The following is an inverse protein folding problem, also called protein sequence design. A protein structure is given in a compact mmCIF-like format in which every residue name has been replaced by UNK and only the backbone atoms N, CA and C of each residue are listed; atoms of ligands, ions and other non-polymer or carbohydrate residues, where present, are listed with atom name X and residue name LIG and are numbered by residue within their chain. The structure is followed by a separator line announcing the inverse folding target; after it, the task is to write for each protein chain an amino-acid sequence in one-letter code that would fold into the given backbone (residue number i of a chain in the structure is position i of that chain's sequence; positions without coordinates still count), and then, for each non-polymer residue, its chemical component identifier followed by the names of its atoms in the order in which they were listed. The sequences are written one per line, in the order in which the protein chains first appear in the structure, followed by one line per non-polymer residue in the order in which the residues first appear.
data_IF_683966261219
#
_entry.id   IF_683966261219
#
_cell.length_a   1.000
_cell.length_b   1.000
_cell.length_c   1.000
_cell.angle_alpha   90.00
_cell.angle_beta   90.00
_cell.angle_gamma   90.00
#
_symmetry.space_group_name_H-M   'P 1'
#
loop_
_entity.id
_entity.type
_entity.pdbx_description
1 polymer ?
#
# COMPACT_ATOMS: atom_id res chain seq x y z
N UNK A 1 -20.58 -9.88 -6.33
CA UNK A 1 -19.37 -10.17 -5.84
C UNK A 1 -18.07 -9.07 -5.66
N UNK A 2 -17.84 -8.80 -4.50
CA UNK A 2 -16.91 -7.32 -3.87
C UNK A 2 -15.35 -7.98 -4.98
N UNK A 3 -14.53 -6.86 -6.13
CA UNK A 3 -13.19 -7.71 -6.37
C UNK A 3 -12.68 -7.77 -5.00
N UNK A 4 -12.30 -8.95 -4.51
CA UNK A 4 -11.07 -9.18 -3.56
C UNK A 4 -9.62 -8.56 -4.06
N UNK A 5 -9.74 -7.35 -4.74
CA UNK A 5 -8.56 -6.73 -5.09
C UNK A 5 -7.80 -6.03 -4.16
N UNK A 6 -6.76 -6.96 -3.61
CA UNK A 6 -6.01 -6.77 -2.54
C UNK A 6 -4.49 -6.67 -3.47
N UNK A 7 -3.79 -5.38 -3.26
CA UNK A 7 -3.23 -4.94 -4.07
C UNK A 7 -1.82 -5.01 -3.25
N UNK A 8 -0.71 -5.30 -4.19
CA UNK A 8 0.33 -5.75 -2.94
C UNK A 8 0.93 -4.49 -3.19
N UNK A 9 1.50 -4.29 -1.40
CA UNK A 9 1.91 -3.63 -0.45
C UNK A 9 3.15 -2.36 -1.26
N UNK A 10 4.02 -3.18 -2.00
CA UNK A 10 5.32 -2.25 -2.94
C UNK A 10 4.41 -1.61 -3.79
N UNK A 11 3.40 -1.70 -4.22
CA UNK A 11 2.74 -1.51 -5.87
C UNK A 11 1.80 0.30 -4.96
N UNK A 12 0.88 -0.44 -4.09
CA UNK A 12 0.37 1.14 -2.97
C UNK A 12 0.97 1.65 -2.48
N UNK A 13 2.87 1.36 -2.02
CA UNK A 13 3.04 2.52 -1.50
C UNK A 13 4.09 3.02 -2.80
N UNK A 14 3.97 2.80 -3.90
CA UNK A 14 4.56 3.18 -5.08
C UNK A 14 3.74 4.10 -5.65
N UNK A 15 2.58 3.60 -5.61
CA UNK A 15 1.55 4.50 -6.29
C UNK A 15 1.01 5.91 -5.29
N UNK A 16 1.02 5.96 -3.91
CA UNK A 16 1.62 6.47 -2.80
C UNK A 16 1.78 8.13 -3.30
N UNK A 17 3.21 7.88 -4.39
CA UNK A 17 3.90 8.87 -4.69
C UNK A 17 5.15 8.98 -3.36
N UNK A 18 5.17 8.32 -2.58
CA UNK A 18 6.48 8.53 -1.38
C UNK A 18 7.61 7.75 -1.55
N UNK A 19 7.33 7.16 -2.24
CA UNK A 19 9.01 6.71 -2.60
C UNK A 19 8.69 5.66 -3.95
N UNK A 20 9.81 5.32 -4.54
CA UNK A 20 10.45 4.24 -5.65
C UNK A 20 9.62 2.73 -5.06
N UNK A 21 9.37 1.69 -6.19
CA UNK A 21 9.14 0.14 -5.69
C UNK A 21 10.44 -0.40 -4.68
N UNK A 22 11.87 0.34 -5.14
CA UNK A 22 12.71 -0.63 -4.33
C UNK A 22 13.19 0.39 -2.95
N UNK A 23 12.69 1.23 -2.88
CA UNK A 23 12.44 1.87 -1.42
C UNK A 23 11.22 1.45 -0.60
N UNK A 24 10.22 1.33 -1.16
CA UNK A 24 9.05 0.80 -0.34
C UNK A 24 9.17 -0.62 -0.18
N UNK A 25 10.39 -1.03 -0.25
CA UNK A 25 10.81 -3.02 -0.10
C UNK A 25 11.36 -2.32 1.10
N UNK A 26 12.55 -1.73 1.06
CA UNK A 26 13.43 -1.27 2.26
C UNK A 26 12.84 -1.07 3.26
N UNK A 27 11.63 0.50 3.15
CA UNK A 27 10.85 0.40 4.21
C UNK A 27 10.27 -0.62 4.72
N UNK A 28 9.60 -1.38 4.15
CA UNK A 28 8.96 -2.78 4.60
C UNK A 28 9.96 -3.87 5.39
N UNK A 29 11.04 -4.11 4.79
CA UNK A 29 12.55 -4.36 5.31
C UNK A 29 12.87 -4.15 6.63
N UNK A 30 12.52 -3.40 6.71
CA UNK A 30 13.52 -1.66 7.98
C UNK A 30 12.22 -1.64 9.23
N UNK A 31 10.91 -2.70 8.72
CA UNK A 31 9.63 -2.71 9.58
C UNK A 31 9.25 -1.33 9.60
N UNK A 32 9.86 -0.13 9.13
CA UNK A 32 8.91 1.48 8.97
C UNK A 32 7.66 1.18 8.41
N UNK A 33 6.90 0.38 7.75
CA UNK A 33 5.64 0.46 7.32
C UNK A 33 4.86 -0.73 8.02
N UNK A 34 3.46 0.11 7.89
CA UNK A 34 2.59 -0.28 9.21
C UNK A 34 0.99 -0.76 8.47
N UNK A 35 0.23 -1.59 8.38
CA UNK A 35 -0.98 -2.27 8.33
C UNK A 35 -2.23 -2.55 9.01
N UNK A 36 -2.73 -1.22 9.64
CA UNK A 36 -3.26 -1.76 10.57
C UNK A 36 -3.11 -1.35 12.07
N UNK A 37 -2.18 -0.70 11.74
CA UNK A 37 -1.41 -0.85 13.20
C UNK A 37 -0.50 -1.98 13.50
N UNK A 38 -0.62 -3.04 12.65
CA UNK A 38 0.61 -3.84 12.62
C UNK A 38 1.76 -3.92 11.52
N UNK A 39 2.65 -4.16 11.96
CA UNK A 39 4.00 -4.01 11.18
C UNK A 39 3.87 -5.01 10.10
N UNK A 40 4.21 -4.23 8.44
CA UNK A 40 3.93 -4.90 7.19
C UNK A 40 5.25 -6.03 7.28
N UNK A 41 5.19 -6.62 6.02
CA UNK A 41 6.23 -7.50 5.42
C UNK A 41 6.07 -7.79 3.71
N UNK A 42 7.25 -7.98 3.46
CA UNK A 42 7.76 -8.20 2.09
C UNK A 42 6.87 -8.92 1.59
N UNK A 43 5.94 -8.80 0.76
CA UNK A 43 5.25 -9.62 -0.31
C UNK A 43 3.20 -9.48 0.37
N UNK A 44 2.94 -8.45 1.57
CA UNK A 44 1.85 -8.49 2.35
C UNK A 44 1.18 -7.34 1.17
N UNK A 45 -0.24 -7.86 1.45
CA UNK A 45 -1.55 -7.56 0.39
C UNK A 45 -2.20 -6.27 1.14
N UNK A 46 -2.44 -5.19 0.64
CA UNK A 46 -3.29 -4.32 1.46
C UNK A 46 -4.85 -4.50 0.66
N UNK A 47 -5.93 -4.51 1.43
CA UNK A 47 -6.95 -4.43 1.13
C UNK A 47 -7.45 -3.30 0.83
N UNK A 48 -8.55 -2.79 0.55
CA UNK A 48 -9.17 -1.53 0.04
C UNK A 48 -10.04 -1.21 1.35
N UNK A 49 -9.78 -0.08 2.39
CA UNK A 49 -10.04 0.30 3.39
C UNK A 49 -8.98 -0.12 4.39
N UNK A 50 -7.89 -0.55 3.91
CA UNK A 50 -7.04 -0.97 4.91
C UNK A 50 -6.05 0.60 5.21
N UNK A 51 -5.49 0.50 6.23
CA UNK A 51 -4.91 1.98 6.99
C UNK A 51 -3.57 1.46 6.50
N UNK A 52 -2.68 2.13 5.92
CA UNK A 52 -1.16 2.21 5.48
C UNK A 52 -0.73 3.34 6.22
N UNK A 53 0.54 3.13 6.80
CA UNK A 53 1.29 3.87 7.27
C UNK A 53 2.76 3.69 6.96
N UNK A 54 3.35 4.36 5.98
CA UNK A 54 5.28 4.94 6.07
C UNK A 54 6.18 4.93 6.62
N UNK A 55 6.53 4.85 7.40
CA UNK A 55 7.63 5.94 8.33
C UNK A 55 6.87 7.36 9.49
N UNK A 56 5.72 6.12 9.74
CA UNK A 56 4.88 7.22 10.09
C UNK A 56 4.10 8.15 10.03
N UNK A 57 3.99 8.31 8.29
CA UNK A 57 3.24 8.71 7.66
C UNK A 57 2.00 8.08 7.37
N UNK A 58 0.76 8.43 7.48
CA UNK A 58 -0.31 7.89 6.96
C UNK A 58 -0.46 7.68 5.24
N UNK A 59 -0.43 6.90 4.45
CA UNK A 59 -0.04 6.89 3.14
C UNK A 59 -1.83 6.33 2.33
N UNK A 60 -2.57 6.93 1.48
CA UNK A 60 -3.53 6.33 0.65
C UNK A 60 -3.36 6.08 -0.34
N UNK A 61 -4.11 5.01 -0.81
CA UNK A 61 -4.37 4.50 -2.49
C UNK A 61 -4.47 6.41 -2.99
N UNK A 62 -4.02 7.13 -4.12
CA UNK A 62 -4.43 7.72 -4.65
C UNK A 62 -5.67 6.69 -5.11
N UNK A 63 -6.78 6.66 -5.69
CA UNK A 63 -7.99 5.95 -5.90
C UNK A 63 -7.39 5.36 -7.42
N UNK A 64 -7.25 4.03 -7.35
CA UNK A 64 -6.86 3.43 -8.66
C UNK A 64 -8.65 3.87 -9.19
N UNK A 65 -8.21 4.92 -9.73
CA UNK A 65 -9.58 4.86 -11.04
C UNK A 65 -10.62 3.55 -11.37
N UNK A 66 -11.43 4.35 -10.36
CA UNK A 66 -12.86 3.42 -11.35
C UNK A 66 -13.27 4.22 -12.57
N UNK A 67 -12.25 4.16 -13.55
CA UNK A 67 -12.96 5.07 -14.98
C UNK A 67 -13.24 3.49 -15.26
N UNK A 68 -14.42 3.27 -14.90
CA UNK A 68 -15.92 2.94 -15.89
C UNK A 68 -15.77 3.61 -17.03
N UNK A 69 -14.69 2.82 -18.20
CA UNK A 69 -14.74 3.08 -19.35
C UNK A 69 -16.33 2.76 -20.04
N UNK A 70 -16.98 4.26 -20.36
CA UNK A 70 -18.70 3.93 -20.86
C UNK A 70 -18.15 3.84 -22.66
#
# INVERSE_FOLDING_TARGET
MLPDSSTRLNKYISESGICSRREADRFIEQGNVFINGKRATIGDQVKPGDLVKVNGRLIEPREADDLVLI
#
